data_IF_856687211893
#
_entry.id   IF_856687211893
#
_cell.length_a   1.000
_cell.length_b   1.000
_cell.length_c   1.000
_cell.angle_alpha   90.00
_cell.angle_beta   90.00
_cell.angle_gamma   90.00
#
_symmetry.space_group_name_H-M   'P 1'
#
loop_
_entity.id
_entity.type
_entity.pdbx_description
1 polymer ?
#
# COMPACT_ATOMS: atom_id res chain seq x y z
N UNK A 1 -10.49 -30.36 -4.62
CA UNK A 1 -9.12 -29.56 -5.05
C UNK A 1 -10.27 -27.94 -5.15
N UNK A 2 -9.30 -27.36 -4.38
CA UNK A 2 -9.71 -25.70 -4.90
C UNK A 2 -8.65 -24.95 -5.75
N UNK A 3 -9.77 -24.99 -6.70
CA UNK A 3 -9.88 -24.30 -7.81
C UNK A 3 -9.34 -22.62 -7.52
N UNK A 4 -8.01 -22.12 -7.73
CA UNK A 4 -7.51 -20.60 -7.23
C UNK A 4 -8.16 -19.97 -8.41
N UNK A 5 -9.91 -19.40 -8.17
CA UNK A 5 -10.18 -18.59 -9.01
C UNK A 5 -9.93 -17.49 -9.85
N UNK A 6 -9.42 -16.37 -8.97
CA UNK A 6 -8.98 -15.18 -9.09
C UNK A 6 -7.24 -14.98 -9.26
N UNK A 7 -6.41 -15.73 -9.39
CA UNK A 7 -5.32 -15.70 -9.92
C UNK A 7 -5.51 -14.66 -11.22
N UNK A 8 -4.17 -13.49 -10.88
CA UNK A 8 -3.97 -12.65 -11.52
C UNK A 8 -4.84 -11.17 -11.72
N UNK A 9 -5.87 -11.24 -11.16
CA UNK A 9 -7.16 -10.21 -10.31
C UNK A 9 -6.06 -9.21 -9.85
N UNK A 10 -6.69 -7.74 -9.89
CA UNK A 10 -6.24 -6.71 -9.03
C UNK A 10 -6.98 -6.84 -7.74
N UNK A 11 -6.50 -6.22 -6.48
CA UNK A 11 -7.01 -5.58 -5.47
C UNK A 11 -8.16 -4.94 -5.09
N UNK A 12 -9.50 -4.95 -5.29
CA UNK A 12 -10.28 -4.06 -4.62
C UNK A 12 -10.08 -3.65 -3.04
N UNK A 13 -10.67 -2.23 -2.79
CA UNK A 13 -10.92 -1.69 -1.52
C UNK A 13 -11.52 -2.79 -0.51
N UNK A 14 -12.16 -3.35 -1.05
CA UNK A 14 -13.18 -4.26 -0.18
C UNK A 14 -12.63 -5.53 0.37
N UNK A 15 -12.03 -6.17 -0.99
CA UNK A 15 -10.95 -7.26 -0.29
C UNK A 15 -10.21 -6.81 0.45
N UNK A 16 -9.13 -5.41 0.26
CA UNK A 16 -8.26 -5.19 1.14
C UNK A 16 -8.94 -4.85 3.00
N UNK A 17 -10.49 -4.16 2.96
CA UNK A 17 -10.94 -3.97 3.89
C UNK A 17 -10.83 -5.84 4.79
N UNK A 18 -11.26 -6.66 4.10
CA UNK A 18 -11.72 -7.92 4.39
C UNK A 18 -10.29 -8.65 5.21
N UNK A 19 -9.06 -8.41 3.85
CA UNK A 19 -7.76 -8.90 4.05
C UNK A 19 -7.45 -8.61 5.46
N UNK A 20 -7.60 -7.11 6.12
CA UNK A 20 -7.24 -6.46 6.94
C UNK A 20 -8.11 -6.82 8.31
N UNK A 21 -9.41 -7.29 8.37
CA UNK A 21 -10.43 -7.62 9.04
C UNK A 21 -10.26 -9.52 9.81
N UNK A 22 -9.71 -10.17 8.86
CA UNK A 22 -9.43 -11.60 8.76
C UNK A 22 -7.98 -11.62 9.31
N UNK A 23 -7.22 -10.58 8.87
CA UNK A 23 -5.88 -10.91 9.43
C UNK A 23 -5.30 -10.33 10.78
N UNK A 24 -5.49 -8.92 10.94
CA UNK A 24 -5.43 -8.33 12.39
C UNK A 24 -6.50 -8.61 13.52
N UNK A 25 -7.78 -8.90 13.06
CA UNK A 25 -8.67 -9.02 14.04
C UNK A 25 -9.34 -10.24 14.11
N UNK A 26 -9.55 -10.88 13.31
CA UNK A 26 -9.99 -12.17 13.26
C UNK A 26 -8.73 -13.58 13.98
N UNK A 27 -7.77 -13.26 13.50
CA UNK A 27 -6.06 -13.70 13.58
C UNK A 27 -5.90 -15.12 12.72
N UNK A 28 -6.84 -15.22 11.50
CA UNK A 28 -6.36 -16.24 10.91
C UNK A 28 -5.31 -16.86 10.29
N UNK A 29 -5.14 -17.77 10.01
CA UNK A 29 -4.07 -18.20 9.49
C UNK A 29 -4.06 -17.67 7.84
N UNK A 30 -3.03 -17.62 7.02
CA UNK A 30 -3.06 -17.27 5.51
C UNK A 30 -3.22 -18.12 4.61
N UNK A 31 -3.53 -19.62 5.40
CA UNK A 31 -4.14 -20.45 4.18
C UNK A 31 -5.71 -20.32 4.48
N UNK A 32 -6.31 -20.24 5.55
CA UNK A 32 -7.48 -20.12 5.77
C UNK A 32 -7.82 -18.61 5.10
N UNK A 33 -7.49 -17.45 4.92
CA UNK A 33 -7.62 -15.85 4.56
C UNK A 33 -7.64 -16.34 2.76
N UNK A 34 -6.10 -17.30 2.59
CA UNK A 34 -6.54 -18.25 1.04
C UNK A 34 -7.51 -18.47 0.48
N UNK A 35 -8.62 -19.55 1.20
CA UNK A 35 -9.74 -19.93 1.28
C UNK A 35 -10.74 -19.09 0.72
N UNK A 36 -10.72 -18.26 1.84
CA UNK A 36 -11.98 -17.06 2.02
C UNK A 36 -11.80 -16.09 0.38
N UNK A 37 -10.65 -15.81 0.47
CA UNK A 37 -10.46 -14.78 -0.57
C UNK A 37 -10.41 -15.27 -2.22
N UNK A 38 -10.28 -16.81 -2.29
CA UNK A 38 -10.02 -18.14 -3.30
C UNK A 38 -8.76 -17.43 -3.95
N UNK A 39 -7.50 -17.02 -3.57
CA UNK A 39 -6.05 -16.29 -3.87
C UNK A 39 -5.54 -17.86 -3.52
N UNK A 40 -4.38 -17.32 -3.87
CA UNK A 40 -2.92 -18.11 -3.40
C UNK A 40 -2.34 -17.34 -2.21
N UNK A 41 -1.69 -18.46 -1.38
CA UNK A 41 -1.56 -17.80 -0.20
C UNK A 41 -0.43 -16.83 -0.68
N UNK A 42 0.82 -17.63 -1.67
CA UNK A 42 1.61 -16.71 -2.14
C UNK A 42 1.21 -15.01 -2.24
N UNK A 43 0.18 -15.02 -2.76
CA UNK A 43 -0.71 -14.00 -3.35
C UNK A 43 -1.41 -12.93 -1.56
N UNK A 44 -1.59 -14.03 -1.03
CA UNK A 44 -2.07 -13.60 0.42
C UNK A 44 -0.63 -12.65 1.11
N UNK A 45 0.46 -13.73 1.20
CA UNK A 45 1.34 -12.83 1.60
C UNK A 45 2.23 -11.73 1.30
N UNK A 46 2.56 -12.05 -0.20
CA UNK A 46 2.64 -10.15 -0.92
C UNK A 46 2.03 -9.42 -0.98
N UNK A 47 0.77 -9.47 -0.42
CA UNK A 47 -0.45 -8.27 -0.01
C UNK A 47 -0.36 -8.02 1.04
N UNK A 48 -0.14 -8.24 1.95
CA UNK A 48 0.17 -8.32 3.63
C UNK A 48 1.63 -7.32 3.94
N UNK A 49 2.84 -7.77 2.97
CA UNK A 49 3.79 -7.62 3.09
C UNK A 49 3.96 -5.54 2.17
N UNK A 50 3.49 -5.86 1.55
CA UNK A 50 2.92 -4.12 0.87
C UNK A 50 2.24 -4.21 1.45
N UNK A 51 1.32 -4.05 2.34
CA UNK A 51 0.21 -3.19 3.16
C UNK A 51 1.10 -2.96 4.12
N UNK A 52 2.55 -3.53 4.95
CA UNK A 52 2.93 -3.39 6.28
C UNK A 52 2.42 -4.17 7.61
N UNK A 53 1.39 -4.75 7.29
CA UNK A 53 0.90 -5.80 8.01
C UNK A 53 1.87 -6.76 8.85
N UNK A 54 3.28 -7.12 8.14
CA UNK A 54 4.16 -8.31 8.08
C UNK A 54 5.27 -7.69 8.11
N UNK A 55 6.53 -7.23 8.27
CA UNK A 55 7.83 -7.22 7.66
C UNK A 55 8.43 -8.09 6.90
N UNK A 56 8.48 -9.15 7.26
CA UNK A 56 8.75 -10.48 6.68
C UNK A 56 8.06 -11.33 6.66
N UNK A 57 7.71 -12.78 5.60
CA UNK A 57 7.02 -13.94 5.76
C UNK A 57 7.21 -14.58 6.56
N UNK A 58 8.37 -14.89 7.25
CA UNK A 58 8.02 -16.09 8.66
C UNK A 58 7.81 -15.35 10.27
N UNK A 59 7.29 -13.94 9.95
CA UNK A 59 6.25 -13.80 10.93
C UNK A 59 4.32 -13.46 10.70
N UNK A 60 4.14 -14.08 9.51
CA UNK A 60 2.72 -14.43 8.88
C UNK A 60 2.59 -15.51 9.55
N UNK A 61 0.88 -15.35 9.87
CA UNK A 61 0.63 -16.47 10.87
C UNK A 61 0.51 -17.88 9.83
N UNK A 62 0.46 -18.46 10.51
CA UNK A 62 0.79 -20.16 9.93
C UNK A 62 1.33 -20.72 8.57
N UNK A 63 2.64 -19.53 8.60
CA UNK A 63 3.81 -19.72 7.43
C UNK A 63 4.65 -21.06 8.03
N UNK A 64 4.74 -21.75 9.23
CA UNK A 64 5.58 -22.81 9.66
C UNK A 64 4.58 -23.93 8.70
N UNK A 65 3.59 -23.73 8.84
CA UNK A 65 2.75 -24.82 8.38
C UNK A 65 2.79 -24.94 7.09
N UNK A 66 3.11 -24.31 6.29
CA UNK A 66 3.11 -24.10 4.41
C UNK A 66 4.91 -24.93 4.46
N UNK A 67 5.82 -24.55 5.49
CA UNK A 67 7.09 -25.48 4.64
C UNK A 67 6.96 -26.51 5.31
N UNK A 68 6.31 -27.43 6.28
CA UNK A 68 5.97 -28.75 6.53
C UNK A 68 5.20 -29.65 5.72
N UNK A 69 4.31 -28.81 5.22
CA UNK A 69 3.73 -29.54 4.00
C UNK A 69 4.31 -29.52 3.02
N UNK A 70 5.34 -29.00 2.34
CA UNK A 70 6.27 -28.77 1.30
C UNK A 70 7.15 -29.64 0.92
N UNK A 71 7.39 -30.61 1.98
CA UNK A 71 8.55 -31.59 2.10
C UNK A 71 7.35 -33.21 1.56
N UNK A 72 6.30 -33.10 1.56
CA UNK A 72 5.48 -34.10 1.34
C UNK A 72 4.97 -34.05 -0.94
N UNK A 73 5.69 -33.13 -0.93
CA UNK A 73 5.11 -32.38 -2.62
C UNK A 73 6.46 -32.71 -3.18
N UNK A 74 7.58 -33.58 -3.08
CA UNK A 74 8.69 -33.60 -4.14
C UNK A 74 8.49 -35.12 -4.67
N UNK A 75 7.58 -35.34 -5.27
CA UNK A 75 6.78 -36.41 -6.35
C UNK A 75 6.47 -35.93 -7.14
N UNK A 76 6.80 -35.97 -8.44
CA UNK A 76 6.28 -35.81 -9.83
C UNK A 76 5.96 -34.27 -10.38
N UNK A 77 7.56 -33.12 -10.57
CA UNK A 77 7.34 -32.42 -11.76
C UNK A 77 8.64 -32.98 -12.44
N UNK A 78 8.13 -34.57 -13.25
CA UNK A 78 8.51 -34.46 -14.30
C UNK A 78 8.79 -33.89 -15.75
N UNK A 79 9.40 -33.68 -16.34
CA UNK A 79 9.01 -32.49 -17.62
C UNK A 79 8.10 -32.66 -18.66
N UNK A 80 7.49 -31.33 -19.12
CA UNK A 80 8.05 -31.05 -20.06
C UNK A 80 7.05 -29.37 -20.68
N UNK A 81 8.73 -28.88 -21.09
CA UNK A 81 9.24 -27.82 -21.76
C UNK A 81 8.23 -28.03 -23.35
N UNK A 82 6.90 -27.59 -23.91
CA UNK A 82 6.64 -26.39 -24.57
C UNK A 82 5.64 -25.76 -24.57
N UNK A 83 5.70 -24.62 -25.08
CA UNK A 83 6.19 -23.72 -25.89
C UNK A 83 4.97 -23.71 -26.52
N UNK A 84 4.15 -22.63 -26.76
CA UNK A 84 3.67 -21.80 -27.78
C UNK A 84 2.88 -21.00 -27.24
N UNK A 85 3.02 -19.86 -26.96
CA UNK A 85 2.49 -18.12 -27.29
C UNK A 85 1.78 -18.37 -28.56
N UNK A 86 1.01 -17.70 -29.10
CA UNK A 86 0.02 -16.21 -28.63
C UNK A 86 -1.55 -16.42 -28.87
N UNK A 87 -2.31 -15.51 -28.43
CA UNK A 87 -3.59 -15.49 -29.71
C UNK A 87 -4.52 -14.61 -28.49
N UNK A 88 -4.52 -12.73 -28.60
CA UNK A 88 -5.11 -11.77 -28.50
C UNK A 88 -6.70 -12.19 -28.86
N UNK A 89 -7.87 -12.05 -27.69
CA UNK A 89 -9.07 -11.12 -27.89
C UNK A 89 -9.40 -9.87 -27.56
N UNK A 90 -9.67 -9.37 -27.56
CA UNK A 90 -9.93 -7.83 -27.23
C UNK A 90 -11.03 -8.07 -27.35
N UNK A 91 -12.38 -8.32 -26.19
CA UNK A 91 -14.01 -7.38 -26.23
C UNK A 91 -13.94 -6.36 -25.05
N UNK A 92 -13.82 -5.23 -25.99
CA UNK A 92 -14.90 -4.26 -24.63
C UNK A 92 -16.14 -4.19 -25.13
N UNK A 93 -16.80 -4.29 -23.77
CA UNK A 93 -17.78 -3.85 -23.35
C UNK A 93 -18.20 -3.10 -22.26
N UNK A 94 -18.56 -1.83 -22.49
CA UNK A 94 -19.69 -1.21 -21.66
C UNK A 94 -20.13 -1.07 -20.55
N UNK A 95 -19.59 -0.01 -19.70
CA UNK A 95 -20.25 0.60 -18.43
C UNK A 95 -21.31 1.19 -18.66
N UNK A 96 -22.33 0.85 -18.00
CA UNK A 96 -23.87 1.41 -17.25
C UNK A 96 -23.51 1.58 -16.06
N UNK A 97 -23.81 3.08 -16.04
CA UNK A 97 -23.41 3.44 -14.25
C UNK A 97 -24.63 3.79 -13.91
N UNK A 98 -25.67 3.56 -13.37
CA UNK A 98 -26.78 4.67 -12.85
C UNK A 98 -26.81 4.69 -11.32
N UNK A 99 -26.07 5.60 -10.41
CA UNK A 99 -26.49 6.46 -9.50
C UNK A 99 -27.65 6.96 -9.95
N UNK A 100 -28.69 7.18 -8.55
CA UNK A 100 -28.38 7.73 -7.05
C UNK A 100 -29.49 7.42 -6.25
N UNK A 101 -29.18 7.69 -5.13
CA UNK A 101 -30.48 8.61 -4.12
C UNK A 101 -30.54 7.23 -2.80
N UNK A 102 -29.87 7.01 -1.56
CA UNK A 102 -29.96 6.73 -0.45
C UNK A 102 -30.25 8.00 0.28
N UNK A 103 -31.54 8.09 0.94
CA UNK A 103 -31.64 8.41 1.95
C UNK A 103 -31.34 8.51 3.14
N UNK A 104 -30.42 9.12 3.71
CA UNK A 104 -29.93 9.13 4.53
C UNK A 104 -30.71 9.90 5.57
N UNK A 105 -31.81 9.14 6.24
CA UNK A 105 -32.24 9.99 7.96
C UNK A 105 -31.57 10.02 9.15
N UNK A 106 -31.53 11.72 8.54
CA UNK A 106 -30.51 11.52 10.44
C UNK A 106 -31.44 11.34 11.63
N UNK A 107 -31.24 10.07 12.17
CA UNK A 107 -31.28 10.04 13.14
C UNK A 107 -30.79 10.38 14.64
N UNK A 108 -31.70 11.03 15.43
CA UNK A 108 -31.71 12.01 16.75
C UNK A 108 -31.00 12.14 17.30
N UNK A 109 -30.12 13.12 17.49
CA UNK A 109 -29.40 13.99 18.58
C UNK A 109 -29.12 13.24 20.16
N UNK A 110 -27.86 12.28 20.26
CA UNK A 110 -28.21 12.37 21.99
C UNK A 110 -26.63 13.12 22.60
N UNK A 111 -27.39 14.07 23.17
CA UNK A 111 -26.56 14.94 23.67
C UNK A 111 -25.53 14.11 24.86
N UNK A 112 -24.94 13.54 24.79
CA UNK A 112 -23.99 13.07 26.04
C UNK A 112 -23.22 14.24 26.39
N UNK A 113 -23.68 14.62 27.65
CA UNK A 113 -22.98 15.31 28.46
C UNK A 113 -21.31 15.03 28.69
N UNK A 114 -20.32 15.47 28.16
CA UNK A 114 -19.22 15.10 27.64
C UNK A 114 -18.73 16.15 29.61
N UNK A 115 -18.74 15.21 30.70
CA UNK A 115 -17.65 15.37 31.41
C UNK A 115 -16.58 16.11 31.53
N UNK A 116 -16.20 17.15 32.11
CA UNK A 116 -15.35 18.34 32.16
C UNK A 116 -13.86 17.30 32.49
N UNK A 117 -13.75 16.21 32.87
CA UNK A 117 -12.84 15.78 32.88
C UNK A 117 -12.04 15.07 31.38
N UNK A 118 -12.86 14.85 30.48
CA UNK A 118 -12.31 14.27 29.55
C UNK A 118 -12.25 15.53 28.31
N UNK A 119 -12.74 16.31 28.48
CA UNK A 119 -12.26 17.59 28.14
C UNK A 119 -10.42 18.22 27.80
N UNK A 120 -10.45 18.28 29.18
CA UNK A 120 -9.03 18.38 29.39
C UNK A 120 -8.06 17.05 28.75
N UNK A 121 -8.52 15.89 28.64
CA UNK A 121 -7.33 15.28 27.57
C UNK A 121 -7.58 15.54 26.39
N UNK A 122 -8.68 15.84 25.83
CA UNK A 122 -8.88 16.05 24.45
C UNK A 122 -8.18 17.52 23.91
N UNK A 123 -8.36 19.13 25.04
CA UNK A 123 -7.46 20.10 24.75
C UNK A 123 -5.97 19.69 24.64
N UNK A 124 -5.42 18.86 25.39
CA UNK A 124 -4.51 18.24 25.55
C UNK A 124 -3.26 17.40 24.08
N UNK A 125 -4.68 16.58 24.00
CA UNK A 125 -4.13 15.93 22.62
C UNK A 125 -3.90 16.42 21.54
N UNK A 126 -5.19 17.80 20.99
CA UNK A 126 -4.88 18.89 20.12
C UNK A 126 -3.61 19.52 20.06
N UNK A 127 -3.51 20.27 21.71
CA UNK A 127 -2.43 20.87 21.41
C UNK A 127 -1.03 20.13 21.21
N UNK A 128 -1.30 18.93 21.89
CA UNK A 128 0.24 17.77 20.97
C UNK A 128 0.27 17.61 19.69
N UNK A 129 -0.95 17.94 18.89
CA UNK A 129 -0.98 17.77 17.30
C UNK A 129 -0.54 18.91 16.78
N UNK A 130 -1.10 19.97 17.53
CA UNK A 130 -0.88 21.89 16.64
C UNK A 130 0.52 21.29 17.02
N UNK A 131 1.12 21.57 17.83
CA UNK A 131 2.95 21.48 17.68
C UNK A 131 3.78 20.53 16.61
N UNK A 132 3.10 19.27 16.69
CA UNK A 132 3.67 17.97 15.89
C UNK A 132 3.53 18.58 14.46
N UNK A 133 2.28 19.21 13.89
CA UNK A 133 1.75 19.58 12.80
C UNK A 133 2.82 21.06 12.46
N UNK A 134 2.90 21.61 13.53
CA UNK A 134 3.50 23.30 12.89
C UNK A 134 5.33 22.89 12.89
N UNK A 135 5.74 21.74 13.97
CA UNK A 135 7.01 21.48 13.64
C UNK A 135 7.21 20.32 12.12
N UNK A 136 6.52 19.73 11.59
CA UNK A 136 6.26 19.25 10.56
C UNK A 136 6.40 20.07 9.06
N UNK A 137 5.04 21.30 9.55
CA UNK A 137 4.74 21.91 8.51
C UNK A 137 6.44 22.57 8.24
N UNK A 138 7.27 23.43 9.38
CA UNK A 138 8.34 24.01 9.29
C UNK A 138 9.66 22.94 8.55
N UNK A 139 10.00 21.80 8.67
CA UNK A 139 10.57 20.12 7.74
C UNK A 139 10.50 20.72 6.43
N UNK A 140 9.16 20.27 6.23
CA UNK A 140 9.07 20.78 5.20
C UNK A 140 9.11 21.43 4.37
N UNK A 141 8.88 22.70 4.50
CA UNK A 141 9.47 24.33 4.58
C UNK A 141 11.32 24.27 4.20
N UNK A 142 11.95 23.98 5.34
CA UNK A 142 13.53 23.61 4.74
C UNK A 142 13.79 22.56 4.16
N UNK A 143 12.75 21.32 3.34
CA UNK A 143 13.52 20.89 2.20
C UNK A 143 13.03 21.22 1.24
N UNK A 144 12.11 22.01 1.19
CA UNK A 144 11.38 22.71 0.15
C UNK A 144 12.64 23.90 -0.51
N UNK A 145 13.05 24.72 0.38
CA UNK A 145 14.30 25.33 0.15
C UNK A 145 15.75 25.05 -0.33
N UNK A 146 16.06 23.75 0.43
CA UNK A 146 17.01 23.26 0.44
C UNK A 146 16.93 22.44 -1.35
N UNK A 147 15.83 21.71 -1.71
CA UNK A 147 15.49 21.39 -3.32
C UNK A 147 15.41 22.89 -4.17
N UNK A 148 14.96 24.19 -3.57
CA UNK A 148 15.01 24.76 -4.92
C UNK A 148 16.80 25.69 -5.40
N UNK A 149 17.32 25.66 -4.24
CA UNK A 149 18.82 26.17 -4.15
C UNK A 149 19.50 25.12 -4.77
N UNK A 150 19.67 23.55 -5.14
CA UNK A 150 20.43 22.85 -5.77
C UNK A 150 20.23 23.16 -7.36
N UNK A 151 19.12 23.42 -8.00
CA UNK A 151 19.23 23.70 -9.10
C UNK A 151 19.59 25.08 -10.04
N UNK A 152 19.78 26.07 -9.62
CA UNK A 152 20.59 27.25 -9.37
C UNK A 152 21.66 27.58 -8.74
N UNK A 153 22.72 26.55 -9.94
CA UNK A 153 24.17 26.82 -9.81
C UNK A 153 23.80 27.82 -11.20
N UNK A 154 25.19 29.14 -11.04
CA UNK A 154 25.28 29.90 -12.11
C UNK A 154 26.49 29.13 -12.96
N UNK A 155 26.26 29.39 -14.08
CA UNK A 155 26.75 28.70 -14.83
C UNK A 155 28.73 29.37 -14.78
N UNK A 156 29.06 28.79 -14.76
CA UNK A 156 30.72 30.00 -14.13
C UNK A 156 31.35 29.57 -16.12
N UNK A 157 30.91 30.79 -15.95
CA UNK A 157 31.82 31.52 -17.72
C UNK A 157 33.34 31.16 -17.33
N UNK A 158 33.22 30.41 -18.46
CA UNK A 158 35.09 30.07 -19.55
C UNK A 158 35.79 30.70 -19.39
N UNK A 159 36.84 31.29 -18.33
CA UNK A 159 38.13 31.94 -18.40
C UNK A 159 38.87 31.77 -19.49
N UNK A 160 38.09 32.05 -20.49
CA UNK A 160 39.40 31.95 -21.98
C UNK A 160 40.29 32.88 -21.67
N UNK A 161 41.40 32.90 -21.07
CA UNK A 161 42.55 33.41 -21.75
C UNK A 161 43.10 34.89 -22.36
N UNK A 162 43.59 35.69 -21.52
CA UNK A 162 44.26 36.75 -22.21
C UNK A 162 45.33 35.91 -23.21
N UNK A 163 45.47 36.87 -24.27
CA UNK A 163 46.49 36.61 -25.16
C UNK A 163 46.60 36.97 -26.38
N UNK A 164 46.16 38.49 -26.67
CA UNK A 164 46.38 39.17 -27.90
C UNK A 164 46.93 41.24 -27.48
N UNK A 165 47.56 41.00 -27.37
CA UNK A 165 48.51 42.44 -27.35
C UNK A 165 49.95 42.80 -26.88
N UNK A 166 50.64 42.44 -27.60
CA UNK A 166 51.67 42.78 -27.87
C UNK A 166 52.79 42.82 -29.21
N UNK A 167 52.36 43.44 -30.18
CA UNK A 167 53.01 43.33 -31.93
C UNK A 167 52.74 45.03 -31.91
N UNK A 168 53.01 46.02 -31.57
CA UNK A 168 53.61 46.83 -32.63
C UNK A 168 54.53 47.94 -31.65
#
# INVERSE_FOLDING_TARGET
>A
MNTIKRSHCRWTVNELIQLQREYELLEMSIQQIAKIHKRSVRAILCRLEQEYFIENWEQARGFSELIELNDDIKVSIEKDTQTMSPSMSLQEEEQEEEQEDESISTTSSDSESITSNKKDEIDNRLFNLEKSFSYLSNMVKQLFEKKVTRDVKPKLQSLRKQHLDRCC
#
